data_IF_712147866892
#
_entry.id   IF_712147866892
#
_cell.length_a   1.000
_cell.length_b   1.000
_cell.length_c   1.000
_cell.angle_alpha   90.00
_cell.angle_beta   90.00
_cell.angle_gamma   90.00
#
_symmetry.space_group_name_H-M   'P 1'
#
loop_
_entity.id
_entity.type
_entity.pdbx_description
1 polymer ?
#
# COMPACT_ATOMS: atom_id res chain seq x y z
N UNK A 1 26.73 20.95 13.18
CA UNK A 1 27.30 21.95 12.06
C UNK A 1 26.43 22.47 11.58
N UNK A 2 26.48 24.19 10.71
CA UNK A 2 25.36 24.51 9.62
C UNK A 2 25.94 23.57 8.51
N UNK A 3 25.08 23.55 8.14
CA UNK A 3 24.38 22.84 6.49
C UNK A 3 24.64 23.75 6.03
N UNK A 4 25.79 23.46 4.68
CA UNK A 4 26.35 24.52 3.61
C UNK A 4 24.70 25.09 2.81
N UNK A 5 25.31 25.96 2.70
CA UNK A 5 23.86 26.72 1.61
C UNK A 5 23.60 26.29 0.86
N UNK A 6 24.17 25.62 -0.02
CA UNK A 6 23.54 24.48 -1.16
C UNK A 6 23.01 23.08 -0.66
N UNK A 7 23.58 22.44 0.35
CA UNK A 7 22.65 21.89 0.31
C UNK A 7 20.59 21.99 1.31
N UNK A 8 21.46 23.33 1.52
CA UNK A 8 19.91 23.89 2.12
C UNK A 8 18.88 24.05 0.89
N UNK A 9 19.51 24.42 0.01
CA UNK A 9 19.23 24.97 -1.61
C UNK A 9 18.55 23.56 -2.29
N UNK A 10 19.15 22.32 -2.28
CA UNK A 10 19.02 21.40 -2.48
C UNK A 10 18.01 20.40 -1.95
N UNK A 11 18.27 20.99 -0.63
CA UNK A 11 16.89 20.08 0.36
C UNK A 11 15.36 20.56 -0.02
N UNK A 12 15.21 22.19 0.20
CA UNK A 12 14.00 23.03 -0.52
C UNK A 12 13.73 22.81 -1.99
N UNK A 13 14.83 22.56 -2.72
CA UNK A 13 14.00 22.27 -4.16
C UNK A 13 13.44 20.78 -4.14
N UNK A 14 14.14 19.83 -3.88
CA UNK A 14 13.52 18.57 -3.44
C UNK A 14 12.37 18.19 -2.82
N UNK A 15 11.86 19.23 -1.88
CA UNK A 15 11.05 19.00 -0.92
C UNK A 15 9.46 19.57 -1.91
N UNK A 16 9.76 21.02 -2.45
CA UNK A 16 8.64 21.23 -3.10
C UNK A 16 7.96 20.39 -4.41
N UNK A 17 9.16 19.77 -4.80
CA UNK A 17 8.81 18.97 -6.33
C UNK A 17 8.52 17.56 -5.72
N UNK A 18 8.80 17.02 -4.62
CA UNK A 18 8.33 15.79 -3.83
C UNK A 18 6.69 15.84 -3.47
N UNK A 19 6.58 17.04 -3.08
CA UNK A 19 5.28 17.37 -2.18
C UNK A 19 4.58 17.20 -3.50
N UNK A 20 4.66 17.82 -4.98
CA UNK A 20 3.30 17.48 -5.55
C UNK A 20 3.48 16.12 -6.53
N UNK A 21 5.03 15.44 -6.39
CA UNK A 21 4.97 14.21 -6.65
C UNK A 21 3.72 13.28 -5.82
N UNK A 22 4.29 13.71 -4.65
CA UNK A 22 3.29 13.02 -3.34
C UNK A 22 1.85 13.52 -3.43
N UNK A 23 1.43 14.15 -4.11
CA UNK A 23 0.09 14.99 -4.18
C UNK A 23 -0.71 13.66 -5.13
N UNK A 24 -0.10 14.12 -6.01
CA UNK A 24 -0.51 12.87 -7.10
C UNK A 24 -0.49 11.65 -7.09
N UNK A 25 0.70 11.69 -6.56
CA UNK A 25 0.75 9.74 -5.62
C UNK A 25 -0.46 9.38 -4.83
N UNK A 26 -0.82 10.38 -4.05
CA UNK A 26 -2.28 10.18 -3.35
C UNK A 26 -3.75 10.24 -4.06
N UNK A 27 -3.75 10.71 -5.01
CA UNK A 27 -4.32 10.84 -5.98
C UNK A 27 -4.99 8.97 -6.75
N UNK A 28 -3.77 8.99 -7.10
CA UNK A 28 -3.33 7.64 -7.78
C UNK A 28 -3.56 6.03 -7.12
N UNK A 29 -3.10 6.36 -5.74
CA UNK A 29 -3.10 5.36 -4.89
C UNK A 29 -5.12 5.00 -4.81
N UNK A 30 -5.61 6.36 -4.52
CA UNK A 30 -7.14 6.03 -4.67
C UNK A 30 -7.64 5.54 -5.67
N UNK A 31 -7.10 5.97 -7.32
CA UNK A 31 -7.69 5.74 -8.31
C UNK A 31 -7.36 3.73 -8.21
N UNK A 32 -6.12 3.52 -7.81
CA UNK A 32 -6.33 2.26 -8.09
C UNK A 32 -6.54 1.37 -7.00
N UNK A 33 -6.55 1.72 -5.97
CA UNK A 33 -6.98 1.24 -4.54
C UNK A 33 -8.62 1.05 -4.89
N UNK A 34 -9.27 1.72 -5.30
CA UNK A 34 -10.73 2.02 -5.10
C UNK A 34 -11.40 2.44 -6.63
N UNK A 35 -11.15 3.19 -7.02
CA UNK A 35 -11.80 3.64 -8.60
C UNK A 35 -11.53 2.60 -9.55
N UNK A 36 -10.70 1.81 -9.83
CA UNK A 36 -10.49 0.77 -11.16
C UNK A 36 -10.84 -0.58 -10.71
N UNK A 37 -11.14 -0.97 -9.01
CA UNK A 37 -12.27 -2.00 -9.03
C UNK A 37 -13.63 -1.49 -9.08
N UNK A 38 -14.11 -0.29 -8.66
CA UNK A 38 -15.31 0.32 -8.39
C UNK A 38 -16.16 0.44 -10.20
N UNK A 39 -14.83 0.64 -11.28
CA UNK A 39 -15.58 1.09 -12.51
C UNK A 39 -15.50 -0.45 -12.78
N UNK A 40 -14.66 -1.40 -12.65
CA UNK A 40 -14.61 -2.71 -13.06
C UNK A 40 -16.07 -3.31 -12.70
N UNK A 41 -16.44 -3.22 -11.34
CA UNK A 41 -17.91 -3.93 -10.97
C UNK A 41 -18.75 -3.39 -11.22
N UNK A 42 -18.99 -1.97 -11.35
CA UNK A 42 -20.44 -1.39 -12.12
C UNK A 42 -20.65 -0.93 -13.31
N UNK A 43 -19.34 -0.47 -14.72
CA UNK A 43 -19.19 -0.16 -15.47
C UNK A 43 -19.13 -0.83 -16.38
N UNK A 44 -18.40 -2.53 -16.20
CA UNK A 44 -17.86 -3.20 -16.99
C UNK A 44 -17.97 -4.55 -16.78
N UNK A 45 -18.97 -4.56 -15.10
CA UNK A 45 -19.98 -5.98 -15.03
C UNK A 45 -18.62 -7.06 -15.51
N UNK A 46 -17.32 -7.10 -15.07
CA UNK A 46 -16.16 -7.26 -15.18
C UNK A 46 -16.13 -8.93 -14.12
N UNK A 47 -15.24 -9.74 -14.84
CA UNK A 47 -15.71 -11.23 -13.84
C UNK A 47 -14.99 -11.09 -12.93
N UNK A 48 -14.60 -11.94 -12.02
CA UNK A 48 -13.77 -11.90 -10.46
C UNK A 48 -12.24 -11.98 -10.62
N UNK A 49 -11.83 -12.60 -11.64
CA UNK A 49 -10.59 -12.86 -11.85
C UNK A 49 -9.83 -11.74 -12.73
N UNK A 50 -10.80 -10.65 -12.96
CA UNK A 50 -10.24 -9.58 -13.71
C UNK A 50 -10.50 -8.28 -12.61
N UNK A 51 -11.36 -8.15 -11.77
CA UNK A 51 -10.97 -7.64 -10.11
C UNK A 51 -9.98 -8.18 -9.48
N UNK A 52 -9.82 -9.15 -9.51
CA UNK A 52 -8.80 -9.95 -8.45
C UNK A 52 -7.46 -9.55 -8.68
N UNK A 53 -6.86 -9.50 -10.23
CA UNK A 53 -5.96 -8.93 -10.98
C UNK A 53 -5.92 -7.78 -10.96
N UNK A 54 -6.48 -6.49 -11.01
CA UNK A 54 -6.75 -5.25 -10.46
C UNK A 54 -6.51 -5.38 -8.87
N UNK A 55 -7.10 -5.84 -7.68
CA UNK A 55 -6.84 -5.46 -6.53
C UNK A 55 -4.78 -6.06 -5.86
N UNK A 56 -4.22 -7.24 -7.31
CA UNK A 56 -2.71 -7.28 -6.78
C UNK A 56 -1.78 -6.68 -7.65
N UNK A 57 -2.26 -5.64 -8.78
CA UNK A 57 -1.29 -5.32 -9.54
C UNK A 57 -0.22 -4.36 -8.29
N UNK A 58 -0.50 -3.57 -7.59
CA UNK A 58 0.35 -2.74 -5.95
C UNK A 58 1.66 -4.22 -5.62
N UNK A 59 0.68 -5.08 -5.58
CA UNK A 59 1.85 -5.79 -4.74
C UNK A 59 2.30 -6.53 -5.62
N UNK A 60 2.34 -6.86 -6.93
CA UNK A 60 2.99 -7.69 -7.95
C UNK A 60 4.20 -7.13 -7.98
N UNK A 61 4.28 -5.68 -7.98
CA UNK A 61 4.97 -4.91 -8.46
C UNK A 61 6.37 -4.73 -7.35
N UNK A 62 5.31 -5.06 -5.84
CA UNK A 62 6.93 -5.36 -5.15
C UNK A 62 7.33 -6.61 -5.63
N UNK A 63 7.09 -7.73 -5.79
CA UNK A 63 7.58 -8.43 -6.43
C UNK A 63 8.95 -8.66 -7.87
N UNK A 64 8.72 -7.38 -7.98
CA UNK A 64 9.36 -7.05 -9.53
C UNK A 64 10.89 -5.69 -9.15
N UNK A 65 10.26 -5.84 -7.83
CA UNK A 65 11.67 -4.80 -7.34
C UNK A 65 13.30 -4.65 -7.51
N UNK A 66 13.30 -6.44 -7.34
CA UNK A 66 14.84 -6.70 -7.46
C UNK A 66 15.38 -6.46 -9.10
N UNK A 67 14.31 -6.63 -9.86
CA UNK A 67 14.02 -6.98 -11.48
C UNK A 67 14.44 -5.06 -11.90
N UNK A 68 13.87 -4.32 -11.39
CA UNK A 68 13.53 -3.05 -11.79
C UNK A 68 14.61 -2.03 -11.17
N UNK A 69 15.50 -2.74 -10.03
CA UNK A 69 16.82 -2.07 -9.89
C UNK A 69 17.85 -2.77 -10.68
N UNK A 70 17.85 -3.89 -11.23
CA UNK A 70 19.03 -4.30 -12.15
C UNK A 70 19.27 -3.22 -13.28
N UNK A 71 17.30 -2.96 -14.25
CA UNK A 71 17.23 -1.90 -15.23
C UNK A 71 17.70 -0.69 -14.84
N UNK A 72 17.32 -0.17 -13.84
CA UNK A 72 17.63 1.05 -12.99
C UNK A 72 19.19 1.48 -13.35
N UNK A 73 19.83 0.23 -12.72
CA UNK A 73 21.28 0.47 -12.43
C UNK A 73 22.14 -0.03 -14.15
N UNK A 74 21.10 -0.77 -15.09
CA UNK A 74 21.93 -0.70 -16.03
C UNK A 74 21.65 0.66 -17.36
N UNK A 75 20.59 1.32 -17.09
CA UNK A 75 19.90 2.45 -17.75
C UNK A 75 20.83 3.65 -17.51
N UNK A 76 21.96 3.52 -16.52
CA UNK A 76 22.45 4.40 -16.08
C UNK A 76 22.19 6.04 -15.50
N UNK A 77 20.60 5.63 -16.03
CA UNK A 77 19.78 7.12 -15.37
C UNK A 77 20.00 7.74 -13.79
N UNK A 78 19.59 8.95 -14.16
CA UNK A 78 19.78 9.72 -12.37
C UNK A 78 18.26 9.10 -12.01
N UNK A 79 18.02 8.09 -10.75
CA UNK A 79 17.27 7.34 -9.97
C UNK A 79 15.75 8.27 -10.00
N UNK A 80 15.43 9.82 -10.31
CA UNK A 80 14.38 10.72 -10.13
C UNK A 80 13.77 10.28 -12.15
N UNK A 81 15.06 10.66 -12.59
CA UNK A 81 14.76 10.17 -13.90
C UNK A 81 14.09 9.35 -14.37
N UNK A 82 14.26 8.00 -13.69
CA UNK A 82 14.27 6.63 -13.87
C UNK A 82 12.61 6.69 -13.18
N UNK A 83 12.58 7.05 -12.49
CA UNK A 83 11.23 7.14 -11.90
C UNK A 83 10.18 7.81 -12.98
N UNK A 84 10.52 9.61 -13.05
CA UNK A 84 9.63 9.63 -14.18
C UNK A 84 9.22 9.18 -15.41
N UNK A 85 10.44 8.19 -15.93
CA UNK A 85 10.23 7.25 -17.09
C UNK A 85 8.92 6.31 -16.67
N UNK A 86 9.33 5.79 -15.34
CA UNK A 86 8.34 4.90 -14.63
C UNK A 86 6.55 5.59 -14.63
N UNK A 87 6.90 6.66 -14.31
CA UNK A 87 5.63 7.41 -14.22
C UNK A 87 4.47 7.85 -15.77
N UNK A 88 5.74 8.25 -16.54
CA UNK A 88 5.17 7.96 -18.14
C UNK A 88 4.74 6.82 -18.72
N UNK A 89 5.11 5.73 -18.10
CA UNK A 89 4.39 4.65 -18.39
C UNK A 89 3.43 4.35 -17.88
N UNK A 90 3.37 4.62 -16.78
CA UNK A 90 1.79 4.76 -15.98
C UNK A 90 0.96 5.68 -16.46
N UNK A 91 1.00 6.77 -17.21
CA UNK A 91 0.66 7.45 -17.72
C UNK A 91 -0.21 7.24 -18.96
N UNK A 92 0.87 6.14 -19.92
CA UNK A 92 0.73 5.88 -21.22
C UNK A 92 -0.41 4.51 -21.20
N UNK A 93 -0.15 4.32 -20.14
CA UNK A 93 -1.21 2.41 -19.35
C UNK A 93 -2.98 3.43 -19.19
N UNK A 94 -2.57 3.99 -18.32
CA UNK A 94 -3.93 4.66 -18.06
C UNK A 94 -4.82 5.56 -19.22
N UNK A 95 -4.25 6.20 -19.73
CA UNK A 95 -4.53 6.47 -21.19
C UNK A 95 -4.78 5.68 -22.31
N UNK A 96 -4.26 4.75 -22.28
CA UNK A 96 -4.37 3.83 -23.12
C UNK A 96 -6.28 2.89 -22.31
N UNK A 97 -6.32 2.58 -20.81
CA UNK A 97 -7.09 2.10 -20.24
C UNK A 97 -8.17 3.12 -20.69
N UNK A 98 -8.03 4.16 -20.60
CA UNK A 98 -9.25 5.12 -20.97
C UNK A 98 -10.33 4.82 -22.40
N UNK A 99 -9.58 4.16 -22.98
CA UNK A 99 -10.04 3.95 -24.63
C UNK A 99 -10.64 2.33 -24.59
N UNK A 100 -10.06 1.73 -23.65
CA UNK A 100 -10.61 0.43 -23.79
C UNK A 100 -12.22 -0.08 -23.39
N UNK A 101 -12.95 -0.71 -23.98
CA UNK A 101 -13.67 -1.69 -23.65
C UNK A 101 -13.73 -2.97 -23.55
N UNK A 102 -13.16 -3.88 -23.78
CA UNK A 102 -12.25 -5.06 -23.44
C UNK A 102 -11.89 -4.81 -21.73
N UNK A 103 -12.22 -5.70 -20.84
CA UNK A 103 -12.10 -5.71 -20.00
C UNK A 103 -10.88 -6.40 -19.28
N UNK A 104 -10.33 -7.62 -20.08
CA UNK A 104 -8.56 -7.83 -20.19
C UNK A 104 -7.89 -6.80 -20.55
N UNK A 105 -8.17 -6.44 -22.13
CA UNK A 105 -6.99 -5.19 -22.19
C UNK A 105 -6.79 -4.02 -21.20
N UNK A 106 -7.77 -3.61 -20.83
CA UNK A 106 -8.10 -2.46 -19.68
C UNK A 106 -7.70 -2.98 -17.99
N UNK A 107 -7.64 -4.52 -17.86
CA UNK A 107 -6.63 -4.92 -16.61
C UNK A 107 -5.50 -5.45 -16.89
N UNK A 108 -4.83 -5.75 -18.11
CA UNK A 108 -3.46 -5.36 -18.67
C UNK A 108 -2.99 -4.36 -18.52
N UNK A 109 -3.60 -3.25 -18.92
CA UNK A 109 -3.29 -1.22 -18.93
C UNK A 109 -2.89 -1.00 -17.97
N UNK A 110 -4.27 -1.51 -16.89
CA UNK A 110 -3.72 -0.69 -15.26
C UNK A 110 -3.01 -1.86 -14.38
N UNK A 111 -2.77 -2.97 -14.74
CA UNK A 111 -2.27 -3.81 -14.23
C UNK A 111 -0.74 -3.43 -14.10
N UNK A 112 -0.43 -3.25 -15.39
CA UNK A 112 1.41 -2.78 -16.03
C UNK A 112 1.21 -1.14 -15.28
N UNK A 113 0.46 -0.11 -14.90
CA UNK A 113 0.46 0.95 -14.52
C UNK A 113 0.58 0.92 -12.96
N UNK A 114 -0.22 0.25 -12.09
CA UNK A 114 0.44 -0.25 -11.20
C UNK A 114 1.43 -0.86 -10.76
N UNK A 115 2.20 -1.82 -11.55
CA UNK A 115 3.93 -1.75 -11.25
C UNK A 115 4.59 -0.92 -11.25
N UNK A 116 4.44 -0.19 -12.33
CA UNK A 116 5.51 0.82 -12.56
C UNK A 116 5.13 1.61 -11.48
N UNK A 117 3.48 2.32 -10.65
CA UNK A 117 3.59 3.56 -9.86
C UNK A 117 4.42 2.74 -8.70
N UNK A 118 4.19 1.35 -8.12
CA UNK A 118 4.41 0.59 -6.85
C UNK A 118 6.10 0.65 -6.90
N UNK A 119 7.05 1.30 -7.90
CA UNK A 119 8.47 0.78 -7.55
C UNK A 119 8.99 1.95 -7.11
N UNK A 120 8.07 3.65 -7.80
CA UNK A 120 8.87 4.70 -6.47
C UNK A 120 8.92 4.94 -5.23
N UNK A 121 8.37 4.40 -4.35
CA UNK A 121 8.89 4.80 -3.18
C UNK A 121 9.92 3.78 -2.87
N UNK A 122 10.62 2.80 -3.18
CA UNK A 122 11.61 1.92 -3.17
C UNK A 122 13.07 2.67 -3.80
N UNK A 123 12.71 3.07 -4.58
CA UNK A 123 13.74 4.56 -5.98
C UNK A 123 14.11 5.72 -5.10
N UNK A 124 12.95 6.13 -4.28
CA UNK A 124 13.05 7.34 -3.87
C UNK A 124 13.45 7.61 -2.28
N UNK A 125 13.69 6.86 -1.87
CA UNK A 125 14.63 5.98 -0.80
C UNK A 125 16.12 7.15 -0.55
N UNK A 126 16.30 6.47 -1.89
CA UNK A 126 18.17 7.16 -2.03
C UNK A 126 18.24 8.55 -2.30
N UNK A 127 17.15 9.03 -2.84
CA UNK A 127 16.89 10.85 -3.49
C UNK A 127 16.71 11.31 -1.75
N UNK A 128 15.80 11.11 -1.21
CA UNK A 128 15.48 11.09 0.58
C UNK A 128 16.62 11.08 1.06
N UNK A 129 17.62 10.12 1.13
CA UNK A 129 18.62 9.67 2.04
C UNK A 129 19.69 10.48 1.75
N UNK A 130 20.13 11.21 0.58
CA UNK A 130 21.35 12.15 0.18
C UNK A 130 20.74 13.37 0.51
N UNK A 131 19.33 13.92 -0.37
CA UNK A 131 19.24 15.26 -0.27
C UNK A 131 18.27 15.67 1.11
N UNK A 132 17.79 15.17 1.88
CA UNK A 132 17.63 15.82 3.04
C UNK A 132 18.69 14.95 3.93
N UNK A 133 18.63 16.36 5.01
CA UNK A 133 19.50 16.22 6.54
C UNK A 133 18.73 14.84 7.07
N UNK A 134 19.29 14.28 8.25
CA UNK A 134 18.70 13.21 8.84
C UNK A 134 17.51 14.02 9.98
N UNK A 135 17.74 14.82 10.44
CA UNK A 135 17.06 15.85 11.33
C UNK A 135 15.83 16.18 10.64
N UNK A 136 15.91 16.56 9.46
CA UNK A 136 14.63 17.10 8.69
C UNK A 136 14.03 15.98 8.03
N UNK A 137 14.70 14.95 7.45
CA UNK A 137 13.82 14.16 6.36
C UNK A 137 12.49 13.58 6.90
N UNK A 138 12.28 12.90 8.58
CA UNK A 138 11.20 12.53 8.95
C UNK A 138 10.06 13.54 8.86
N UNK A 139 10.30 14.59 8.79
CA UNK A 139 9.25 15.82 9.35
C UNK A 139 9.11 15.88 7.74
N UNK A 140 9.84 16.43 6.76
CA UNK A 140 9.34 16.78 5.06
C UNK A 140 8.55 15.15 4.69
N UNK A 141 8.57 14.07 4.60
CA UNK A 141 8.34 13.21 4.24
C UNK A 141 6.60 12.79 5.34
N UNK A 142 6.45 13.42 6.59
CA UNK A 142 4.93 13.35 7.22
C UNK A 142 4.46 14.55 6.48
N UNK A 143 4.94 15.38 5.69
CA UNK A 143 4.23 16.52 5.37
C UNK A 143 3.42 16.02 4.12
N UNK A 144 4.23 15.17 3.01
CA UNK A 144 4.52 14.48 1.75
C UNK A 144 3.06 13.82 2.19
N UNK A 145 3.38 12.78 3.12
CA UNK A 145 2.18 12.01 3.69
C UNK A 145 0.58 12.46 3.96
N UNK A 146 0.80 13.66 4.74
CA UNK A 146 -0.61 14.26 4.95
C UNK A 146 -1.19 14.94 4.11
N UNK A 147 -0.34 15.81 2.87
CA UNK A 147 -1.17 16.04 1.72
C UNK A 147 -1.17 15.08 0.62
N UNK A 148 -0.57 14.26 0.18
CA UNK A 148 -1.03 12.99 -0.31
C UNK A 148 -2.49 12.50 0.17
N UNK A 149 -2.42 12.19 1.36
CA UNK A 149 -4.00 11.52 1.64
C UNK A 149 -4.93 12.72 1.54
N UNK A 150 -4.73 13.93 2.23
CA UNK A 150 -5.83 14.77 1.96
C UNK A 150 -6.31 15.37 0.48
N UNK A 151 -5.30 15.26 -0.14
CA UNK A 151 -6.05 15.68 -1.95
C UNK A 151 -6.15 14.02 -1.79
N UNK A 152 -5.93 12.75 -1.88
CA UNK A 152 -6.69 12.01 -1.85
C UNK A 152 -8.63 12.16 -1.78
N UNK A 153 -8.04 12.20 -0.78
CA UNK A 153 -9.68 12.33 -0.03
C UNK A 153 -10.72 13.18 -0.84
N UNK A 154 -10.38 14.25 -1.05
CA UNK A 154 -10.88 15.42 -1.99
C UNK A 154 -11.28 14.78 -3.36
N UNK A 155 -10.21 14.95 -3.83
CA UNK A 155 -10.30 14.11 -5.22
C UNK A 155 -11.26 13.00 -5.09
N UNK A 156 -11.28 11.91 -4.72
CA UNK A 156 -12.33 10.87 -3.95
C UNK A 156 -13.13 10.94 -3.95
N UNK A 157 -13.66 12.10 -3.05
CA UNK A 157 -15.67 12.37 -2.91
C UNK A 157 -15.63 12.50 -4.28
N UNK A 158 -15.22 13.89 -4.96
CA UNK A 158 -15.21 14.41 -6.45
C UNK A 158 -15.55 13.44 -6.95
N UNK A 159 -14.62 12.30 -7.54
CA UNK A 159 -14.80 11.29 -8.13
C UNK A 159 -16.18 10.54 -7.95
N UNK A 160 -16.41 10.28 -7.00
CA UNK A 160 -17.64 9.25 -6.29
C UNK A 160 -18.47 10.11 -7.05
N UNK A 161 -18.78 11.49 -6.20
CA UNK A 161 -20.09 12.23 -6.98
C UNK A 161 -20.36 12.25 -8.09
N UNK A 162 -19.11 12.66 -8.73
CA UNK A 162 -18.89 12.62 -10.38
C UNK A 162 -19.55 11.30 -11.21
N UNK A 163 -19.40 10.12 -10.84
CA UNK A 163 -19.75 8.82 -10.75
C UNK A 163 -21.33 8.49 -11.04
N UNK A 164 -22.08 9.24 -9.87
CA UNK A 164 -23.16 9.32 -9.84
C UNK A 164 -24.36 10.09 -10.78
N UNK A 165 -23.42 10.69 -11.45
CA UNK A 165 -23.99 11.25 -12.41
C UNK A 165 -24.34 10.91 -13.61
N UNK A 166 -25.95 10.47 -14.00
CA UNK A 166 -26.59 9.84 -15.36
C UNK A 166 -25.85 9.83 -16.61
N UNK A 167 -25.31 10.86 -17.16
CA UNK A 167 -24.20 11.28 -18.08
C UNK A 167 -22.47 10.96 -17.88
N UNK A 168 -22.26 10.05 -16.15
CA UNK A 168 -20.97 9.93 -15.87
C UNK A 168 -20.16 8.76 -16.68
N UNK A 169 -19.23 8.99 -17.35
CA UNK A 169 -18.59 8.74 -18.50
C UNK A 169 -17.16 7.65 -17.49
N UNK A 170 -16.90 6.35 -17.22
CA UNK A 170 -16.02 6.50 -16.62
C UNK A 170 -14.20 6.49 -16.58
N UNK A 171 -13.99 7.23 -18.44
CA UNK A 171 -12.96 7.20 -18.76
C UNK A 171 -12.34 8.44 -18.28
N UNK A 172 -12.98 9.42 -17.60
CA UNK A 172 -12.76 10.33 -17.45
C UNK A 172 -11.97 10.02 -16.40
N UNK A 173 -12.08 8.95 -15.33
CA UNK A 173 -11.31 8.81 -14.31
C UNK A 173 -9.68 8.45 -14.54
N UNK A 174 -9.95 7.29 -15.54
CA UNK A 174 -8.63 7.21 -16.04
C UNK A 174 -7.90 8.01 -16.55
N UNK A 175 -8.65 9.37 -17.55
CA UNK A 175 -7.86 10.60 -18.33
C UNK A 175 -7.14 11.22 -16.96
N UNK A 176 -7.77 11.29 -16.11
CA UNK A 176 -7.60 12.32 -15.31
C UNK A 176 -6.04 11.91 -14.48
N UNK A 177 -6.74 10.56 -13.74
CA UNK A 177 -5.12 9.46 -13.50
C UNK A 177 -4.12 9.38 -14.26
N UNK A 178 -4.30 9.21 -16.11
CA UNK A 178 -2.91 10.02 -16.79
C UNK A 178 -2.27 11.03 -16.71
N UNK A 179 -3.07 12.24 -16.65
CA UNK A 179 -2.44 13.62 -16.92
C UNK A 179 -2.05 13.48 -15.59
N UNK A 180 -2.27 13.24 -14.05
CA UNK A 180 -1.80 12.84 -12.62
C UNK A 180 -0.20 12.37 -12.88
N UNK A 181 -0.38 11.03 -13.30
CA UNK A 181 0.52 10.78 -13.82
C UNK A 181 2.21 11.79 -14.61
N UNK A 182 1.57 12.34 -15.53
CA UNK A 182 2.16 13.30 -16.44
C UNK A 182 3.01 14.33 -15.21
N UNK A 183 2.24 14.74 -14.70
CA UNK A 183 2.57 16.00 -13.69
C UNK A 183 3.52 15.46 -12.62
N UNK A 184 3.18 14.19 -12.19
CA UNK A 184 4.35 13.52 -11.30
C UNK A 184 5.41 13.01 -12.13
N UNK A 185 5.27 12.49 -12.97
CA UNK A 185 6.71 12.35 -14.13
C UNK A 185 7.60 13.45 -14.15
N UNK A 186 7.00 15.08 -14.29
CA UNK A 186 7.64 16.16 -14.33
C UNK A 186 8.09 16.58 -13.26
N UNK A 187 7.52 16.31 -12.30
CA UNK A 187 7.96 16.58 -10.89
C UNK A 187 9.19 15.91 -10.63
N UNK A 188 8.80 14.71 -10.41
CA UNK A 188 10.08 13.62 -10.52
C UNK A 188 11.38 14.00 -11.44
N UNK A 189 11.27 14.69 -12.38
CA UNK A 189 12.47 14.51 -13.64
C UNK A 189 13.11 15.73 -12.84
N UNK A 190 12.13 17.18 -12.31
CA UNK A 190 13.17 18.11 -12.11
C UNK A 190 13.63 17.86 -10.62
N UNK A 191 13.21 16.75 -10.20
CA UNK A 191 14.19 16.63 -8.50
C UNK A 191 15.59 16.10 -8.80
N UNK A 192 16.69 16.87 -8.18
CA UNK A 192 18.33 16.57 -8.58
C UNK A 192 18.04 15.41 -7.63
N UNK A 193 19.12 14.71 -8.62
CA UNK A 193 19.18 13.29 -8.10
C UNK A 193 20.82 12.37 -8.71
N UNK A 194 21.46 11.61 -8.13
CA UNK A 194 22.21 10.97 -8.68
C UNK A 194 22.40 9.85 -9.61
N UNK A 195 22.90 8.81 -10.26
CA UNK A 195 22.48 7.34 -11.12
C UNK A 195 22.72 6.28 -9.26
N UNK A 196 21.97 5.36 -9.88
CA UNK A 196 21.97 3.98 -9.00
C UNK A 196 23.39 3.75 -8.97
N UNK A 197 24.37 3.76 -7.71
CA UNK A 197 25.41 3.13 -7.99
C UNK A 197 25.60 1.96 -7.82
N UNK A 198 26.56 1.07 -8.91
CA UNK A 198 26.64 -0.88 -8.66
C UNK A 198 27.51 -1.27 -6.72
N UNK A 199 27.17 -0.35 -5.46
CA UNK A 199 27.96 -0.39 -5.23
C UNK A 199 26.93 -1.24 -3.54
N UNK A 200 26.13 -0.71 -3.19
CA UNK A 200 25.08 -1.30 -2.37
C UNK A 200 24.95 -2.98 -2.99
N UNK A 201 25.42 -3.65 -1.87
CA UNK A 201 24.73 -5.37 -1.96
C UNK A 201 23.60 -5.03 -1.88
N UNK A 202 22.57 -5.89 -3.13
CA UNK A 202 21.45 -5.78 -3.51
C UNK A 202 21.21 -7.43 -3.00
N UNK A 203 20.95 -8.13 -1.87
CA UNK A 203 20.79 -9.15 -1.70
C UNK A 203 19.95 -9.58 -2.52
N UNK A 204 20.01 -10.72 -3.27
CA UNK A 204 19.15 -11.43 -4.52
C UNK A 204 18.22 -11.90 -3.40
N UNK A 205 17.34 -12.46 -3.84
CA UNK A 205 15.53 -13.10 -3.33
C UNK A 205 15.92 -14.46 -2.82
N UNK A 206 17.06 -15.07 -3.31
CA UNK A 206 17.43 -16.32 -2.59
C UNK A 206 18.18 -15.84 -1.26
N UNK A 207 19.06 -14.67 -1.31
CA UNK A 207 20.29 -14.61 -0.05
C UNK A 207 18.98 -14.11 0.73
N UNK A 208 18.42 -13.64 0.33
CA UNK A 208 16.76 -12.84 1.62
C UNK A 208 16.07 -13.82 2.20
N UNK A 209 15.91 -14.77 1.31
CA UNK A 209 15.24 -16.52 1.63
C UNK A 209 15.41 -17.11 2.43
N UNK A 210 16.99 -17.24 2.42
CA UNK A 210 18.06 -17.97 3.38
C UNK A 210 18.30 -17.63 4.93
N UNK A 211 17.52 -16.13 5.08
CA UNK A 211 17.88 -15.81 6.42
C UNK A 211 16.52 -16.57 7.42
N UNK A 212 15.46 -17.00 6.25
CA UNK A 212 14.76 -18.07 7.21
C UNK A 212 15.38 -19.34 7.41
N UNK A 213 16.06 -19.78 7.16
CA UNK A 213 16.67 -20.77 7.46
C UNK A 213 17.28 -21.08 8.45
N UNK A 214 18.52 -19.73 8.45
CA UNK A 214 19.37 -19.36 9.25
C UNK A 214 18.67 -18.76 11.21
N UNK A 215 17.72 -18.27 10.50
CA UNK A 215 17.06 -17.35 11.98
C UNK A 215 15.27 -17.89 12.01
N UNK A 216 15.25 -18.72 12.86
CA UNK A 216 14.13 -19.95 13.03
C UNK A 216 12.85 -18.60 13.77
N UNK A 217 13.64 -17.63 15.00
CA UNK A 217 12.61 -16.88 15.55
C UNK A 217 12.06 -15.89 14.06
N UNK A 218 12.94 -15.36 13.38
CA UNK A 218 12.34 -14.59 12.39
C UNK A 218 11.03 -15.05 11.39
N UNK A 219 11.77 -16.47 10.98
CA UNK A 219 11.15 -16.97 9.84
C UNK A 219 9.33 -17.20 10.66
N UNK A 220 9.57 -17.55 12.26
CA UNK A 220 7.97 -18.06 12.96
C UNK A 220 7.31 -16.59 12.54
N UNK A 221 8.33 -15.18 13.40
CA UNK A 221 7.09 -13.99 13.26
C UNK A 221 6.62 -14.15 11.70
N UNK A 222 7.75 -13.79 10.83
CA UNK A 222 7.34 -13.88 9.14
C UNK A 222 6.08 -14.49 8.97
N UNK A 223 6.05 -16.01 9.11
CA UNK A 223 5.19 -16.71 8.92
C UNK A 223 4.06 -16.15 10.15
N UNK A 224 3.84 -15.51 11.25
CA UNK A 224 2.78 -14.79 11.96
C UNK A 224 2.33 -13.86 11.14
N UNK A 225 3.41 -12.99 10.46
CA UNK A 225 2.64 -12.02 9.06
C UNK A 225 1.99 -11.78 7.80
N UNK A 226 2.38 -13.18 7.67
CA UNK A 226 1.83 -14.00 6.14
C UNK A 226 0.31 -14.49 6.17
N UNK A 227 0.29 -15.39 7.58
CA UNK A 227 -1.27 -15.58 7.48
C UNK A 227 -2.40 -14.21 8.08
N UNK A 228 -1.44 -13.22 8.83
CA UNK A 228 -2.30 -12.23 9.26
C UNK A 228 -2.68 -11.11 8.14
N UNK A 229 -1.55 -11.52 7.34
CA UNK A 229 -1.97 -10.63 5.69
C UNK A 229 -2.57 -11.10 4.90
N UNK A 230 -2.55 -12.49 4.95
CA UNK A 230 -3.60 -12.89 3.79
C UNK A 230 -4.84 -12.68 3.75
N UNK A 231 -5.31 -13.12 5.59
CA UNK A 231 -6.76 -12.88 6.20
C UNK A 231 -6.99 -11.22 5.74
N UNK A 232 -6.27 -10.35 5.86
CA UNK A 232 -6.72 -9.06 6.02
C UNK A 232 -6.94 -8.90 4.41
N UNK A 233 -5.32 -8.90 3.08
CA UNK A 233 -5.29 -8.19 1.61
C UNK A 233 -6.48 -8.89 0.82
N UNK A 234 -6.92 -10.19 1.28
CA UNK A 234 -8.01 -11.02 0.50
C UNK A 234 -9.12 -10.38 0.89
N UNK A 235 -9.47 -9.71 1.96
CA UNK A 235 -10.84 -9.10 1.88
C UNK A 235 -11.03 -7.28 1.23
N UNK A 236 -9.73 -6.68 1.24
CA UNK A 236 -9.25 -5.48 0.71
C UNK A 236 -10.47 -4.96 -0.30
N UNK A 237 -10.12 -5.92 -2.07
CA UNK A 237 -11.42 -5.82 -2.78
C UNK A 237 -12.50 -5.59 -2.56
N UNK A 238 -12.76 -6.77 -1.41
CA UNK A 238 -14.25 -7.44 -1.34
C UNK A 238 -14.75 -6.24 -0.65
N UNK A 239 -14.11 -5.22 -0.06
CA UNK A 239 -14.82 -4.07 0.56
C UNK A 239 -15.71 -3.14 -0.28
N UNK A 240 -14.86 -3.56 -1.56
CA UNK A 240 -15.44 -2.20 -2.40
C UNK A 240 -17.10 -3.06 -3.29
N UNK A 241 -16.70 -4.18 -2.95
CA UNK A 241 -17.52 -5.75 -3.94
C UNK A 241 -18.49 -5.37 -2.98
N UNK A 242 -18.58 -5.47 -1.53
CA UNK A 242 -20.00 -5.39 -0.81
C UNK A 242 -20.33 -3.97 -1.00
N UNK A 243 -20.05 -3.24 -0.88
CA UNK A 243 -20.32 -1.73 -0.74
C UNK A 243 -21.45 -1.28 -2.04
N UNK A 244 -20.64 -1.89 -3.55
CA UNK A 244 -20.78 -1.44 -4.47
C UNK A 244 -21.98 -2.83 -5.21
N UNK A 245 -21.97 -3.58 -4.82
CA UNK A 245 -22.60 -5.06 -6.05
C UNK A 245 -24.28 -5.04 -5.43
N UNK A 246 -24.53 -5.37 -6.68
CA UNK A 246 -26.08 -5.98 -6.29
C UNK A 246 -26.83 -6.79 -4.82
N UNK A 247 -25.33 -7.79 -4.58
CA UNK A 247 -25.45 -9.05 -3.16
C UNK A 247 -25.10 -8.40 -2.04
N UNK A 248 -24.59 -7.26 -2.27
CA UNK A 248 -24.09 -6.61 -0.86
C UNK A 248 -24.92 -5.25 -0.41
N UNK A 249 -24.51 -3.87 0.09
CA UNK A 249 -25.10 -2.52 0.42
C UNK A 249 -25.71 -2.04 -1.02
N UNK A 250 -25.12 -2.11 -2.34
CA UNK A 250 -25.36 -0.84 -3.46
C UNK A 250 -25.89 0.63 -2.99
N UNK A 251 -24.38 1.01 -1.87
CA UNK A 251 -24.33 2.98 -1.46
C UNK A 251 -24.01 3.12 -2.61
N UNK A 252 -24.10 4.03 -3.16
CA UNK A 252 -23.62 5.61 -3.63
C UNK A 252 -22.07 5.32 -4.20
N UNK A 253 -21.56 5.73 -5.50
CA UNK A 253 -20.34 5.84 -5.47
C UNK A 253 -19.52 6.82 -4.60
N UNK A 254 -20.27 7.75 -4.48
CA UNK A 254 -19.60 8.92 -3.43
C UNK A 254 -20.19 8.60 -1.92
N UNK A 255 -20.62 7.70 -1.19
CA UNK A 255 -20.76 6.97 -0.18
C UNK A 255 -19.73 5.66 -0.11
N UNK A 256 -19.39 5.12 -1.14
CA UNK A 256 -18.45 4.20 -1.04
C UNK A 256 -17.22 5.03 -1.17
N UNK A 257 -16.62 6.02 -1.78
CA UNK A 257 -15.87 6.80 -1.80
C UNK A 257 -15.52 7.52 -0.32
N UNK A 258 -16.74 8.28 0.70
CA UNK A 258 -16.56 8.66 1.72
C UNK A 258 -15.90 7.39 2.44
N UNK A 259 -17.09 6.33 2.83
CA UNK A 259 -16.53 4.76 3.43
C UNK A 259 -15.09 4.57 3.02
N UNK A 260 -14.31 3.93 1.75
CA UNK A 260 -13.24 3.46 1.63
C UNK A 260 -12.47 4.47 1.81
N UNK A 261 -12.12 5.43 1.17
CA UNK A 261 -11.33 6.68 1.18
C UNK A 261 -11.29 7.63 2.56
N UNK A 262 -12.28 8.12 2.74
CA UNK A 262 -11.90 9.20 3.37
C UNK A 262 -12.34 9.28 5.11
N UNK A 263 -13.73 8.20 5.74
CA UNK A 263 -13.30 7.64 6.93
C UNK A 263 -12.36 7.20 7.46
N UNK A 264 -11.90 5.99 6.48
CA UNK A 264 -10.69 5.11 6.91
C UNK A 264 -9.04 6.08 6.68
N UNK A 265 -8.96 7.48 5.91
CA UNK A 265 -8.00 8.23 6.02
C UNK A 265 -7.53 8.98 7.15
N UNK A 266 -8.63 10.04 7.78
CA UNK A 266 -9.01 10.52 8.52
C UNK A 266 -8.62 9.05 9.77
N UNK A 267 -9.32 8.54 10.34
CA UNK A 267 -9.46 7.35 11.48
C UNK A 267 -7.53 6.80 11.05
N UNK A 268 -6.84 6.94 10.17
CA UNK A 268 -5.76 6.19 9.79
C UNK A 268 -4.86 7.33 10.46
N UNK A 269 -4.87 8.68 10.04
CA UNK A 269 -4.00 9.44 10.27
C UNK A 269 -4.06 10.35 11.86
N UNK A 270 -5.30 10.06 12.33
CA UNK A 270 -5.37 10.83 13.65
C UNK A 270 -5.31 10.08 14.69
N UNK A 271 -5.20 8.23 14.58
CA UNK A 271 -4.53 7.37 15.47
C UNK A 271 -2.89 7.12 15.38
N UNK A 272 -2.54 7.07 13.92
CA UNK A 272 -1.10 7.09 13.63
C UNK A 272 0.48 7.44 14.44
N UNK A 273 0.05 9.13 15.31
CA UNK A 273 0.32 9.58 16.10
C UNK A 273 -0.07 8.79 17.81
N UNK A 274 -1.13 8.56 17.87
CA UNK A 274 -0.73 7.61 19.52
C UNK A 274 -0.26 6.34 18.97
N UNK A 275 -0.15 5.64 17.52
CA UNK A 275 0.46 4.77 17.63
C UNK A 275 2.20 4.45 17.82
N UNK A 276 2.53 5.54 16.88
CA UNK A 276 4.20 5.96 17.08
C UNK A 276 4.92 6.12 18.77
N UNK A 277 3.56 7.05 19.17
CA UNK A 277 4.23 7.08 20.92
C UNK A 277 3.85 5.26 21.44
N UNK A 278 3.02 4.86 21.04
CA UNK A 278 2.91 3.42 21.52
C UNK A 278 3.87 1.96 21.66
N UNK A 279 4.20 2.10 20.34
CA UNK A 279 5.39 1.44 19.00
C UNK A 279 7.14 1.73 20.31
N UNK A 280 6.87 2.50 20.72
CA UNK A 280 8.77 3.15 21.25
C UNK A 280 8.06 2.61 22.93
N UNK A 281 7.05 2.79 23.52
CA UNK A 281 6.65 2.14 24.71
C UNK A 281 6.37 1.14 24.68
N UNK A 282 5.65 0.00 24.37
CA UNK A 282 5.72 -1.31 24.55
C UNK A 282 6.56 -2.23 23.65
N UNK A 283 6.25 -3.36 24.40
CA UNK A 283 6.82 -4.64 23.49
C UNK A 283 6.06 -4.98 22.00
N UNK A 284 7.08 -5.04 21.33
CA UNK A 284 6.33 -5.24 19.79
C UNK A 284 4.94 -6.52 19.57
N UNK A 285 5.76 -7.39 20.75
CA UNK A 285 4.69 -8.63 20.09
C UNK A 285 2.81 -8.08 20.87
N UNK A 286 2.75 -7.22 21.96
CA UNK A 286 1.42 -6.72 22.52
C UNK A 286 1.04 -5.62 21.53
N UNK A 287 2.04 -4.74 20.88
CA UNK A 287 1.79 -3.89 20.10
C UNK A 287 0.88 -4.66 18.93
N UNK A 288 1.10 -5.91 18.31
CA UNK A 288 0.95 -6.35 17.06
C UNK A 288 -0.46 -7.26 17.58
N UNK A 289 -0.54 -7.78 18.68
CA UNK A 289 -1.46 -8.55 19.02
C UNK A 289 -3.02 -7.91 19.12
N UNK A 290 -2.62 -6.14 19.85
CA UNK A 290 -3.48 -5.16 19.54
C UNK A 290 -4.03 -4.88 18.52
N UNK A 291 -2.80 -4.60 17.49
CA UNK A 291 -3.76 -4.30 16.05
C UNK A 291 -4.48 -5.63 15.49
N UNK A 292 -4.04 -6.57 16.06
CA UNK A 292 -4.84 -7.56 15.37
C UNK A 292 -6.17 -7.95 16.02
N UNK A 293 -6.44 -7.60 17.47
CA UNK A 293 -7.99 -7.56 17.46
C UNK A 293 -9.00 -6.80 16.92
N UNK A 294 -7.92 -5.30 16.84
CA UNK A 294 -8.76 -3.65 16.35
C UNK A 294 -9.18 -4.60 14.68
N UNK A 295 -8.10 -5.31 13.78
CA UNK A 295 -8.51 -5.53 12.44
C UNK A 295 -9.44 -6.62 12.75
N UNK A 296 -9.51 -7.61 13.36
CA UNK A 296 -10.52 -9.05 13.26
C UNK A 296 -12.07 -8.22 13.93
N UNK A 297 -12.07 -6.81 14.64
CA UNK A 297 -13.25 -6.20 14.93
C UNK A 297 -13.83 -5.11 13.79
N UNK A 298 -12.82 -4.36 12.96
CA UNK A 298 -12.85 -3.98 12.01
C UNK A 298 -13.68 -4.75 10.63
N UNK A 299 -13.34 -6.01 10.23
CA UNK A 299 -13.49 -6.82 9.54
C UNK A 299 -15.23 -7.49 9.69
N UNK A 300 -15.23 -7.79 11.26
CA UNK A 300 -16.52 -8.20 11.52
C UNK A 300 -17.70 -7.27 11.58
N UNK A 301 -17.50 -6.13 12.08
CA UNK A 301 -18.12 -5.04 11.91
C UNK A 301 -19.12 -4.52 10.18
N UNK A 302 -17.60 -4.43 9.80
CA UNK A 302 -17.75 -3.86 8.08
C UNK A 302 -18.68 -5.03 7.14
N UNK A 303 -18.52 -6.51 7.84
CA UNK A 303 -19.05 -7.20 6.75
C UNK A 303 -20.55 -7.79 7.22
N UNK A 304 -20.80 -7.49 8.20
CA UNK A 304 -22.17 -7.68 8.75
C UNK A 304 -22.83 -6.52 9.42
N UNK A 305 -22.32 -5.40 8.82
CA UNK A 305 -23.15 -4.14 8.47
C UNK A 305 -24.46 -3.96 7.49
N UNK A 306 -25.88 -3.80 8.48
CA UNK A 306 -26.81 -3.56 7.03
C UNK A 306 -26.99 -2.27 6.45
N UNK A 307 -26.02 -1.44 6.69
CA UNK A 307 -26.17 -0.06 5.95
C UNK A 307 -24.79 0.98 6.58
N UNK A 308 -25.31 2.16 5.65
CA UNK A 308 -23.88 3.21 5.87
C UNK A 308 -23.15 3.06 7.06
N UNK A 309 -23.64 3.90 8.16
CA UNK A 309 -23.25 4.10 9.67
C UNK A 309 -22.39 2.64 9.71
N UNK A 310 -23.12 1.33 10.02
CA UNK A 310 -22.47 0.14 10.32
C UNK A 310 -20.76 -0.02 9.21
N UNK A 311 -20.63 0.13 7.95
CA UNK A 311 -19.88 -0.13 7.45
C UNK A 311 -18.62 1.02 7.66
N UNK A 312 -19.38 2.49 7.83
CA UNK A 312 -18.37 3.96 8.52
C UNK A 312 -17.49 3.06 9.95
N UNK A 313 -18.11 2.43 10.41
CA UNK A 313 -17.44 2.74 12.14
C UNK A 313 -16.32 1.46 11.35
N UNK A 314 -16.93 0.17 10.75
CA UNK A 314 -15.96 -0.66 10.34
C UNK A 314 -14.56 -0.11 9.07
N UNK A 315 -14.78 0.73 8.96
CA UNK A 315 -13.92 1.71 8.15
C UNK A 315 -12.82 2.17 8.49
N UNK A 316 -13.79 2.91 9.41
CA UNK A 316 -12.49 3.98 10.78
C UNK A 316 -12.14 2.47 11.55
N UNK A 317 -12.39 1.64 11.85
CA UNK A 317 -11.31 0.86 12.68
C UNK A 317 -10.32 0.38 12.44
N UNK A 318 -10.22 -0.09 10.70
CA UNK A 318 -9.87 -0.55 9.96
C UNK A 318 -8.27 0.60 9.74
N UNK A 319 -9.03 1.90 9.32
CA UNK A 319 -8.11 2.98 9.35
C UNK A 319 -7.61 3.44 10.86
N UNK A 320 -7.88 3.13 11.75
CA UNK A 320 -6.94 2.57 13.22
C UNK A 320 -6.12 2.13 13.01
N UNK A 321 -6.44 0.39 12.71
CA UNK A 321 -5.93 -0.52 12.43
C UNK A 321 -4.23 -0.26 11.38
N UNK A 322 -4.67 -0.23 10.45
CA UNK A 322 -3.70 0.27 9.67
C UNK A 322 -2.86 1.06 9.75
N UNK A 323 -3.44 1.92 10.39
CA UNK A 323 -2.08 3.20 10.91
C UNK A 323 -1.27 2.84 11.99
N UNK A 324 -1.54 1.49 12.64
CA UNK A 324 -0.58 1.02 13.51
C UNK A 324 0.04 0.28 12.48
N UNK A 325 -0.55 -0.27 11.85
CA UNK A 325 0.05 -1.71 10.95
C UNK A 325 1.46 -1.17 10.15
N UNK A 326 1.00 0.18 9.66
CA UNK A 326 2.45 0.60 8.83
C UNK A 326 3.48 1.03 9.62
N UNK A 327 3.35 1.41 10.56
CA UNK A 327 4.67 1.98 11.51
C UNK A 327 5.11 -0.15 11.99
N UNK A 328 4.48 -1.07 12.77
CA UNK A 328 4.63 -2.59 12.43
C UNK A 328 5.60 -2.81 11.42
N UNK A 329 4.78 -2.86 10.23
CA UNK A 329 5.76 -2.94 9.25
C UNK A 329 6.88 -2.44 8.90
N UNK A 330 7.07 -1.25 8.99
CA UNK A 330 8.54 -0.73 8.47
C UNK A 330 9.63 -0.86 9.63
N UNK A 331 9.31 -0.74 10.83
CA UNK A 331 10.70 -0.84 12.09
C UNK A 331 10.40 -2.25 12.47
N UNK A 332 9.68 -3.36 12.56
CA UNK A 332 9.61 -4.49 13.61
C UNK A 332 11.09 -4.94 12.94
N UNK A 333 11.40 -5.26 11.87
CA UNK A 333 12.55 -6.08 11.62
C UNK A 333 13.90 -5.35 12.37
N UNK A 334 14.05 -3.67 12.11
CA UNK A 334 15.06 -3.21 13.28
C UNK A 334 14.94 -4.07 14.41
N UNK A 335 14.01 -4.49 15.06
CA UNK A 335 13.85 -4.70 16.45
C UNK A 335 14.49 -6.21 16.57
N UNK A 336 14.75 -7.16 15.43
CA UNK A 336 14.96 -8.23 15.69
C UNK A 336 16.16 -8.50 15.05
N UNK A 337 16.19 -8.04 13.66
CA UNK A 337 17.87 -8.44 13.05
C UNK A 337 18.88 -8.26 13.28
N UNK A 338 19.91 -9.03 13.25
CA UNK A 338 21.17 -8.51 13.68
C UNK A 338 22.09 -7.17 13.13
N UNK A 339 22.65 -6.20 13.79
CA UNK A 339 23.41 -4.97 12.94
C UNK A 339 23.82 -5.70 12.13
N UNK A 340 23.69 -4.68 10.82
CA UNK A 340 24.38 -4.72 9.53
C UNK A 340 23.20 -5.43 8.57
N UNK A 341 22.18 -6.65 8.65
CA UNK A 341 21.36 -7.39 8.03
C UNK A 341 19.89 -6.60 8.24
N UNK A 342 19.81 -5.71 8.54
CA UNK A 342 18.77 -5.26 8.41
C UNK A 342 17.66 -5.23 6.75
N UNK A 343 18.72 -4.64 6.38
CA UNK A 343 18.26 -4.82 4.76
C UNK A 343 18.09 -6.41 4.05
N UNK A 344 18.74 -7.53 4.32
CA UNK A 344 18.55 -9.45 4.34
C UNK A 344 17.11 -9.19 5.02
N UNK A 345 16.91 -9.21 5.68
CA UNK A 345 15.52 -9.30 6.70
C UNK A 345 14.78 -8.73 5.81
N UNK A 346 14.37 -7.36 5.86
CA UNK A 346 13.80 -6.47 5.48
C UNK A 346 13.20 -6.95 4.01
N UNK A 347 14.55 -7.67 3.10
CA UNK A 347 14.01 -8.43 1.67
C UNK A 347 13.62 -8.93 1.28
N UNK A 348 13.48 -9.88 2.64
CA UNK A 348 12.92 -11.33 2.81
C UNK A 348 11.13 -11.00 3.30
N UNK A 349 11.23 -10.43 3.93
CA UNK A 349 9.82 -9.36 4.41
C UNK A 349 9.21 -8.99 3.52
N UNK A 350 9.72 -7.91 2.44
CA UNK A 350 8.81 -7.25 1.32
C UNK A 350 8.57 -8.33 0.66
N UNK A 351 9.35 -9.42 0.17
CA UNK A 351 9.19 -9.89 -1.02
C UNK A 351 8.05 -11.08 -0.72
N UNK A 352 8.23 -11.78 0.26
CA UNK A 352 6.89 -12.54 1.00
C UNK A 352 5.40 -11.51 1.25
N UNK A 353 5.61 -10.17 1.23
CA UNK A 353 4.57 -9.36 1.46
C UNK A 353 3.86 -9.17 -0.17
N UNK A 354 4.96 -8.76 -0.59
CA UNK A 354 4.12 -8.53 -2.47
C UNK A 354 3.52 -10.13 -2.96
N UNK A 355 4.23 -11.25 -2.60
CA UNK A 355 4.29 -13.22 -2.89
C UNK A 355 1.92 -12.87 -2.66
N UNK A 356 2.18 -12.38 -1.12
CA UNK A 356 1.00 -12.78 -0.19
C UNK A 356 -0.33 -11.79 -0.91
N UNK A 357 0.25 -10.41 -1.56
CA UNK A 357 -0.70 -9.38 -1.38
C UNK A 357 -1.02 -9.71 -3.26
N UNK A 358 -0.09 -10.33 -4.01
CA UNK A 358 -0.77 -10.66 -5.14
C UNK A 358 -1.52 -11.64 -5.53
N UNK A 359 -1.81 -12.72 -4.73
CA UNK A 359 -2.46 -13.94 -4.41
C UNK A 359 -3.52 -13.81 -3.18
N UNK A 360 -3.47 -13.02 -2.73
CA UNK A 360 -4.94 -12.62 -1.83
C UNK A 360 -5.93 -11.93 -2.20
N UNK A 361 -5.89 -10.72 -3.08
CA UNK A 361 -7.39 -11.21 -4.03
C UNK A 361 -7.83 -12.27 -5.08
N UNK A 362 -6.92 -12.80 -5.41
CA UNK A 362 -7.76 -14.27 -6.27
C UNK A 362 -8.49 -14.93 -5.11
N UNK A 363 -7.70 -15.15 -3.86
CA UNK A 363 -8.33 -16.21 -2.72
C UNK A 363 -9.36 -15.59 -1.81
N UNK A 364 -9.64 -14.42 -2.02
CA UNK A 364 -10.58 -13.89 -1.65
C UNK A 364 -12.10 -13.69 -2.64
N UNK A 365 -11.85 -12.91 -3.72
CA UNK A 365 -12.81 -13.76 -5.10
C UNK A 365 -13.00 -15.45 -4.90
N UNK A 366 -12.04 -15.99 -4.92
CA UNK A 366 -12.85 -17.06 -5.05
C UNK A 366 -13.39 -17.87 -3.47
N UNK A 367 -12.91 -17.49 -2.74
CA UNK A 367 -13.84 -17.86 -1.13
C UNK A 367 -15.22 -17.15 -1.21
N UNK A 368 -15.19 -15.66 -1.53
CA UNK A 368 -16.85 -15.05 -2.04
C UNK A 368 -17.72 -15.93 -2.61
N UNK A 369 -17.24 -16.44 -3.71
CA UNK A 369 -18.22 -17.69 -4.39
C UNK A 369 -18.49 -18.45 -3.95
N UNK A 370 -18.33 -19.31 -2.47
CA UNK A 370 -18.16 -20.46 -2.03
C UNK A 370 -19.13 -19.98 -0.61
N UNK A 371 -18.80 -19.06 0.26
CA UNK A 371 -19.18 -18.47 1.02
C UNK A 371 -19.85 -17.33 1.32
N UNK A 372 -19.71 -16.66 0.37
CA UNK A 372 -20.26 -15.12 0.95
C UNK A 372 -19.53 -14.01 1.80
N UNK A 373 -19.94 -12.35 1.80
CA UNK A 373 -19.22 -11.61 2.47
C UNK A 373 -19.40 -12.15 4.02
N UNK A 374 -20.14 -12.63 4.27
CA UNK A 374 -19.63 -13.54 5.72
C UNK A 374 -18.92 -14.35 6.19
N UNK A 375 -18.71 -15.26 5.08
CA UNK A 375 -18.24 -16.65 5.21
C UNK A 375 -16.78 -16.38 4.87
N UNK A 376 -16.61 -15.43 4.04
CA UNK A 376 -15.01 -14.67 4.07
C UNK A 376 -14.65 -14.07 5.17
N UNK A 377 -15.69 -13.32 5.52
CA UNK A 377 -14.88 -12.20 6.85
C UNK A 377 -15.18 -13.12 8.15
N UNK A 378 -15.98 -14.42 8.85
CA UNK A 378 -15.59 -15.42 9.45
C UNK A 378 -13.73 -16.06 8.92
N UNK A 379 -13.43 -16.60 7.40
CA UNK A 379 -12.31 -17.25 7.35
C UNK A 379 -11.27 -15.86 7.32
N UNK A 380 -11.56 -14.49 6.86
CA UNK A 380 -9.96 -13.65 7.34
C UNK A 380 -9.73 -13.87 8.99
N UNK A 381 -11.12 -13.31 9.97
CA UNK A 381 -11.33 -13.33 10.88
C UNK A 381 -9.93 -14.74 11.66
N UNK A 382 -10.38 -16.05 11.15
CA UNK A 382 -9.81 -17.40 11.85
C UNK A 382 -8.33 -17.21 11.27
N UNK A 383 -7.89 -16.86 10.18
CA UNK A 383 -6.89 -16.67 10.06
C UNK A 383 -5.75 -15.33 10.56
N UNK A 384 -6.36 -14.25 10.92
CA UNK A 384 -5.89 -13.35 11.98
C UNK A 384 -6.02 -13.98 13.50
N UNK A 385 -6.72 -14.45 14.02
CA UNK A 385 -6.53 -15.04 15.30
C UNK A 385 -5.40 -16.23 15.11
N UNK A 386 -5.60 -16.90 14.01
CA UNK A 386 -4.11 -18.11 13.83
C UNK A 386 -3.18 -17.23 14.13
N UNK A 387 -2.80 -16.32 13.78
CA UNK A 387 -1.67 -15.57 13.29
C UNK A 387 -1.65 -15.12 14.80
N UNK A 388 -2.42 -14.41 15.41
CA UNK A 388 -2.52 -13.84 16.56
C UNK A 388 -1.97 -15.06 18.00
N UNK A 389 -2.40 -16.10 17.95
CA UNK A 389 -1.84 -17.49 18.29
C UNK A 389 -0.64 -17.31 18.52
N UNK A 390 0.21 -17.65 16.85
CA UNK A 390 1.20 -17.63 16.38
C UNK A 390 2.32 -16.55 17.35
N UNK A 391 1.76 -15.39 17.43
CA UNK A 391 2.36 -14.50 17.93
C UNK A 391 2.67 -14.75 19.29
N UNK A 392 1.33 -14.69 19.83
CA UNK A 392 1.42 -15.45 21.24
C UNK A 392 2.52 -16.41 22.17
N UNK A 393 2.56 -17.64 21.03
CA UNK A 393 3.92 -18.74 21.04
C UNK A 393 5.23 -17.94 21.35
N UNK A 394 5.26 -16.99 20.46
CA UNK A 394 6.96 -15.94 20.41
C UNK A 394 7.23 -15.64 21.62
N UNK A 395 6.22 -15.15 22.83
CA UNK A 395 6.11 -14.38 24.15
C UNK A 395 7.36 -15.41 24.80
N UNK A 396 7.52 -16.79 24.92
CA UNK A 396 7.89 -17.50 25.77
C UNK A 396 9.44 -17.84 25.01
N UNK A 397 9.79 -17.28 24.18
CA UNK A 397 11.31 -17.37 23.38
C UNK A 397 12.34 -16.20 24.52
N UNK A 398 13.49 -16.55 24.60
CA UNK A 398 14.40 -15.85 25.75
C UNK A 398 14.44 -14.57 24.74
N UNK A 399 14.78 -14.42 23.38
CA UNK A 399 15.71 -13.53 22.31
C UNK A 399 14.41 -12.67 22.29
N UNK A 400 12.72 -12.80 22.46
CA UNK A 400 11.72 -11.95 22.12
C UNK A 400 12.10 -11.25 24.05
N UNK A 401 12.41 -11.26 24.57
CA UNK A 401 12.00 -11.01 26.38
C UNK A 401 13.40 -10.10 26.09
N UNK A 402 14.76 -10.64 25.71
CA UNK A 402 15.90 -9.68 26.00
C UNK A 402 15.93 -8.49 25.06
N UNK A 403 15.25 -8.50 23.25
CA UNK A 403 15.13 -7.46 22.29
C UNK A 403 14.04 -6.47 22.70
N UNK A 404 13.32 -7.10 23.86
CA UNK A 404 12.07 -5.90 24.12
C UNK A 404 10.88 -5.84 22.96
N UNK A 405 10.77 -7.27 22.22
CA UNK A 405 10.04 -7.56 21.19
C UNK A 405 8.43 -7.89 21.93
#
# INVERSE_FOLDING_TARGET
MPTSPHKTKLSKQTFHLDLINSSMGGILEVGFGTFSILIAIRFLEAPDMIKAILASGVSAGLLLVPLMQRIAVWSKMRVSSFCAGLMLICGGCLLWAAYMTDPWLLALALFVAQVCFSQLPGFMIQVYSRNYSPKERGKKLSWNFILSAFIGMILSYGAGNYLDRKSAEPEWIFLTMASISVVSALALYLIPSQPIQRGQRAYGLIDCLTALKEDRLFANMLLAWMVMGLGIIMTLPLRIEYLSGTGGLNLSNEQIALVTVVIFSIARIISSRLWGELFDRVRFLYFRITLNLILIAATLVYFHADGLLGVSLGSALAGVGVGGSKIAWSLWVTKLAPLGMEARYMGAHVALTGFRGALAPFLGYWLLGLLGYEGVAWFSVTLVTVSTLLFLRLFSHQRTRDSGL
#
